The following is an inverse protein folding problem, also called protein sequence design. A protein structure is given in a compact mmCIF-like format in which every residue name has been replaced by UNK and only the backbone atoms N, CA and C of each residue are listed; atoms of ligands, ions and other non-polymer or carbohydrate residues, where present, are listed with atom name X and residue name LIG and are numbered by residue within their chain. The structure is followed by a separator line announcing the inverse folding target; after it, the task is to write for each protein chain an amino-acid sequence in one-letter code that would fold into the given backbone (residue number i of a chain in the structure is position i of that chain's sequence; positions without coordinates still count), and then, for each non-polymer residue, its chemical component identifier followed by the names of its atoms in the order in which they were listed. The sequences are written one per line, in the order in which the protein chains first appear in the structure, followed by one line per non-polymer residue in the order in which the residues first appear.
data_IF_264086315589
#
_entry.id   IF_264086315589
#
_cell.length_a   1.000
_cell.length_b   1.000
_cell.length_c   1.000
_cell.angle_alpha   90.00
_cell.angle_beta   90.00
_cell.angle_gamma   90.00
#
_symmetry.space_group_name_H-M   'P 1'
#
loop_
_entity.id
_entity.type
_entity.pdbx_description
1 polymer ?
#
# COMPACT_ATOMS: atom_id res chain seq x y z
N UNK A 1 13.75 6.74 -11.33
CA UNK A 1 12.90 7.31 -9.74
C UNK A 1 11.85 8.05 -9.83
N UNK A 2 10.87 8.13 -8.88
CA UNK A 2 10.04 9.24 -8.93
C UNK A 2 10.59 10.20 -8.40
N UNK A 3 10.50 11.71 -9.18
CA UNK A 3 10.47 12.58 -8.65
C UNK A 3 10.34 13.28 -7.10
N UNK A 4 10.71 13.58 -6.15
CA UNK A 4 10.22 14.10 -5.12
C UNK A 4 8.80 14.91 -5.02
N UNK A 5 8.67 16.06 -5.84
CA UNK A 5 7.16 16.44 -5.86
C UNK A 5 6.37 15.01 -6.49
N UNK A 6 6.59 14.34 -7.21
CA UNK A 6 5.49 13.17 -7.29
C UNK A 6 4.99 12.06 -6.46
N UNK A 7 6.15 11.85 -5.73
CA UNK A 7 6.15 10.81 -4.19
C UNK A 7 5.14 11.70 -3.48
N UNK A 8 5.69 13.43 -2.65
CA UNK A 8 4.71 14.04 -2.43
C UNK A 8 3.33 13.86 -2.88
N UNK A 9 2.62 13.87 -3.92
CA UNK A 9 1.49 14.08 -4.12
C UNK A 9 0.83 12.78 -3.96
N UNK A 10 1.92 11.96 -4.16
CA UNK A 10 1.15 10.41 -4.51
C UNK A 10 0.83 10.14 -2.48
N UNK A 11 1.74 10.30 -1.70
CA UNK A 11 1.50 10.19 -0.08
C UNK A 11 0.57 10.89 -0.02
N UNK A 12 0.46 12.38 -0.15
CA UNK A 12 -0.77 13.26 0.33
C UNK A 12 -2.26 12.74 -0.11
N UNK A 13 -2.10 12.09 -1.25
CA UNK A 13 -3.95 11.26 -1.50
C UNK A 13 -3.92 10.12 -0.85
N UNK A 14 -2.41 9.55 -0.65
CA UNK A 14 -2.93 8.05 -0.35
C UNK A 14 -2.69 7.68 0.94
N UNK A 15 -2.42 8.69 1.80
CA UNK A 15 -1.65 8.80 3.42
C UNK A 15 -3.54 8.58 3.81
N UNK A 16 -4.11 9.70 3.52
CA UNK A 16 -5.67 9.88 4.35
C UNK A 16 -6.49 8.76 3.63
N UNK A 17 -6.27 8.01 2.61
CA UNK A 17 -6.99 7.04 2.39
C UNK A 17 -6.92 5.72 3.05
N UNK A 18 -5.66 5.45 3.23
CA UNK A 18 -5.35 4.80 4.31
C UNK A 18 -5.36 4.32 5.54
N UNK A 19 -5.61 5.87 6.02
CA UNK A 19 -5.79 6.01 7.07
C UNK A 19 -7.35 5.95 7.76
N UNK A 20 -8.32 6.38 6.75
CA UNK A 20 -9.42 5.80 7.11
C UNK A 20 -9.66 4.65 6.61
N UNK A 21 -9.09 3.27 6.08
CA UNK A 21 -9.72 2.11 6.28
C UNK A 21 -9.01 1.34 7.40
N UNK A 22 -7.78 1.95 8.03
CA UNK A 22 -7.18 1.51 8.76
C UNK A 22 -6.14 2.46 9.85
N UNK A 23 -6.27 3.41 10.77
CA UNK A 23 -5.71 4.07 11.49
C UNK A 23 -4.19 3.33 11.45
N UNK A 24 -4.22 1.69 12.11
CA UNK A 24 -3.15 1.49 12.64
C UNK A 24 -1.62 1.28 11.33
N UNK A 25 -2.30 1.39 10.07
CA UNK A 25 -1.55 1.65 9.12
C UNK A 25 -0.70 2.78 8.54
N UNK A 26 0.77 2.86 8.64
CA UNK A 26 1.38 3.56 8.16
C UNK A 26 2.07 3.31 6.67
N UNK A 27 2.11 4.42 6.27
CA UNK A 27 2.66 4.33 4.77
C UNK A 27 4.01 4.86 4.32
N UNK A 28 4.97 4.12 4.68
CA UNK A 28 6.56 4.28 4.37
C UNK A 28 7.20 5.30 3.22
N UNK A 29 6.65 4.19 2.23
CA UNK A 29 7.44 4.10 1.18
C UNK A 29 6.19 4.26 0.06
N UNK A 30 6.94 5.27 -1.13
CA UNK A 30 6.11 4.75 -2.81
C UNK A 30 7.30 3.92 -3.34
N UNK A 31 6.95 3.12 -4.74
CA UNK A 31 8.10 2.80 -5.23
C UNK A 31 7.28 2.80 -6.46
N UNK A 32 7.70 3.91 -7.53
CA UNK A 32 7.41 3.53 -9.10
C UNK A 32 8.56 2.81 -9.43
N UNK A 33 8.21 1.92 -10.68
CA UNK A 33 9.34 0.95 -10.94
C UNK A 33 9.44 1.79 -12.53
N UNK A 34 10.84 1.15 -13.37
CA UNK A 34 11.98 2.01 -14.33
C UNK A 34 10.32 2.23 -15.56
N UNK A 35 10.21 1.42 -15.87
CA UNK A 35 8.57 1.54 -16.62
C UNK A 35 7.79 2.60 -16.47
N UNK A 36 7.73 2.94 -14.79
CA UNK A 36 6.22 3.43 -14.75
C UNK A 36 4.64 2.96 -14.95
N UNK A 37 5.15 1.72 -14.99
CA UNK A 37 3.90 0.94 -15.18
C UNK A 37 3.10 0.08 -13.73
N UNK A 38 4.09 0.21 -12.98
CA UNK A 38 3.71 -0.56 -11.50
C UNK A 38 4.10 0.58 -10.18
N UNK A 39 3.05 0.54 -9.62
CA UNK A 39 3.16 1.92 -8.18
C UNK A 39 3.35 0.60 -7.05
N UNK A 40 3.61 0.24 -5.96
CA UNK A 40 3.61 -0.20 -4.76
C UNK A 40 3.86 0.70 -3.85
N UNK A 41 2.90 0.28 -3.03
CA UNK A 41 3.18 1.24 -1.49
C UNK A 41 3.80 0.13 -0.27
N UNK A 42 4.61 0.78 0.01
CA UNK A 42 5.43 -0.34 1.71
C UNK A 42 4.83 0.42 2.86
N UNK A 43 4.24 -0.60 3.52
CA UNK A 43 2.99 -0.21 4.43
C UNK A 43 3.48 -0.98 5.78
N UNK A 44 3.56 -0.25 6.97
CA UNK A 44 3.41 -0.82 7.93
C UNK A 44 2.32 -1.48 9.00
N UNK A 45 2.12 -2.45 9.73
CA UNK A 45 0.92 -2.36 10.51
C UNK A 45 1.31 -3.15 11.70
N UNK A 46 1.54 -2.67 12.87
CA UNK A 46 2.63 -3.13 13.77
C UNK A 46 4.13 -3.54 13.31
N UNK A 47 4.30 -4.88 13.76
CA UNK A 47 5.61 -5.19 13.18
C UNK A 47 5.61 -6.14 11.75
N UNK A 48 3.97 -6.24 11.07
CA UNK A 48 4.27 -6.52 9.96
C UNK A 48 4.40 -5.13 8.38
N UNK A 49 5.59 -6.06 7.67
CA UNK A 49 6.02 -5.12 6.75
C UNK A 49 5.15 -5.91 5.71
N UNK A 50 4.40 -4.42 4.90
CA UNK A 50 2.76 -4.82 3.60
C UNK A 50 3.13 -4.20 2.35
N UNK A 51 3.44 -5.18 1.57
CA UNK A 51 3.56 -4.74 0.02
C UNK A 51 2.01 -4.08 -0.55
N UNK A 52 1.89 -3.14 -0.86
CA UNK A 52 0.60 -3.36 -1.87
C UNK A 52 0.77 -2.91 -3.19
N UNK A 53 0.68 -3.68 -4.44
CA UNK A 53 1.16 -3.42 -5.55
C UNK A 53 0.28 -3.22 -6.30
N UNK A 54 0.31 -2.19 -7.40
CA UNK A 54 -0.97 -1.59 -8.69
C UNK A 54 -0.20 -0.98 -9.62
N UNK A 55 -1.09 -1.18 -10.79
CA UNK A 55 -0.62 -0.36 -12.21
C UNK A 55 -0.52 0.80 -11.74
N UNK A 56 0.24 2.25 -12.08
CA UNK A 56 0.42 3.26 -12.43
C UNK A 56 -1.13 3.90 -13.02
N UNK A 57 -1.56 3.42 -14.09
CA UNK A 57 -2.56 4.34 -15.16
C UNK A 57 -3.92 3.72 -14.15
N UNK A 58 -4.05 2.44 -13.55
CA UNK A 58 -5.17 2.01 -12.75
C UNK A 58 -5.30 3.78 -11.34
N UNK A 59 -3.79 3.51 -10.63
CA UNK A 59 -3.74 4.84 -9.68
C UNK A 59 -4.44 5.92 -10.04
N UNK A 60 -3.99 6.24 -11.16
CA UNK A 60 -4.16 7.72 -11.78
C UNK A 60 -5.74 8.22 -12.54
N UNK A 61 -6.12 6.76 -12.78
CA UNK A 61 -7.55 6.58 -13.43
C UNK A 61 -8.75 6.66 -12.49
N UNK A 62 -8.47 6.09 -10.92
CA UNK A 62 -9.37 5.37 -10.21
C UNK A 62 -10.13 6.65 -9.65
N UNK A 63 -10.80 7.06 -9.16
CA UNK A 63 -11.30 8.24 -7.99
C UNK A 63 -11.11 7.32 -6.64
N UNK A 64 -10.94 8.34 -5.56
CA UNK A 64 -10.35 7.92 -4.51
C UNK A 64 -11.46 7.09 -3.56
N UNK A 65 -12.72 7.07 -3.64
CA UNK A 65 -13.43 6.12 -3.44
C UNK A 65 -13.35 4.81 -4.15
N UNK A 66 -13.29 4.43 -4.83
CA UNK A 66 -12.78 3.36 -5.84
C UNK A 66 -11.28 2.79 -5.73
N UNK A 67 -10.09 3.63 -5.64
CA UNK A 67 -8.86 3.45 -4.68
C UNK A 67 -9.13 3.37 -3.67
N UNK A 68 -9.68 3.64 -2.30
CA UNK A 68 -9.97 2.89 -1.47
C UNK A 68 -10.58 1.87 -1.12
N UNK A 69 -11.04 1.52 -1.66
CA UNK A 69 -12.17 0.42 -1.95
C UNK A 69 -10.66 -1.11 -2.15
N UNK A 70 -10.17 -0.65 -3.11
CA UNK A 70 -9.20 -2.02 -3.56
C UNK A 70 -7.96 -1.95 -2.85
N UNK A 71 -7.63 -0.73 -1.86
CA UNK A 71 -6.57 -0.52 -1.33
C UNK A 71 -7.05 -1.55 -0.10
N UNK A 72 -7.99 -1.81 0.83
CA UNK A 72 -8.51 -1.67 1.51
C UNK A 72 -9.04 -3.63 1.18
N UNK A 73 -9.21 -4.01 0.27
CA UNK A 73 -9.48 -5.08 0.00
C UNK A 73 -7.92 -5.46 0.12
N UNK A 74 -7.07 -5.22 -0.87
CA UNK A 74 -5.36 -5.26 -1.01
C UNK A 74 -5.02 -6.23 0.22
N UNK A 75 -5.24 -5.06 1.56
CA UNK A 75 -4.83 -4.38 2.76
C UNK A 75 -5.42 -5.57 3.87
N UNK A 76 -6.28 -6.13 3.23
CA UNK A 76 -6.70 -7.34 4.00
C UNK A 76 -6.04 -8.57 3.73
N UNK A 77 -5.48 -8.97 2.40
CA UNK A 77 -5.64 -10.01 1.78
C UNK A 77 -4.09 -9.86 2.27
N UNK A 78 -3.29 -8.96 2.57
CA UNK A 78 -1.59 -9.07 2.55
C UNK A 78 -1.66 -9.11 4.62
N UNK A 79 -2.93 -8.63 5.29
CA UNK A 79 -2.61 -8.65 6.59
C UNK A 79 -2.42 -9.92 6.91
N UNK A 80 -3.41 -10.98 6.37
CA UNK A 80 -3.96 -12.16 6.30
C UNK A 80 -2.90 -12.90 6.46
N UNK A 81 -2.11 -13.01 4.92
CA UNK A 81 -1.02 -13.30 4.71
C UNK A 81 0.36 -13.11 5.47
N UNK A 82 0.49 -11.96 6.26
CA UNK A 82 1.29 -11.91 6.93
C UNK A 82 0.87 -12.44 8.48
N UNK A 83 0.01 -12.57 9.03
CA UNK A 83 -0.58 -13.46 10.11
C UNK A 83 -0.23 -14.59 10.35
N UNK A 84 -0.59 -15.06 8.66
CA UNK A 84 -0.66 -16.74 8.79
C UNK A 84 0.63 -17.19 8.88
N UNK A 85 1.76 -16.38 7.73
CA UNK A 85 3.55 -16.34 8.18
C UNK A 85 4.16 -16.74 9.50
N UNK A 86 3.62 -15.58 10.45
CA UNK A 86 4.31 -15.56 11.63
C UNK A 86 3.93 -16.82 12.63
N UNK A 87 2.55 -16.96 12.74
CA UNK A 87 1.98 -18.37 13.02
C UNK A 87 2.85 -19.71 12.85
N UNK A 88 3.67 -20.17 11.30
CA UNK A 88 4.43 -20.89 10.81
C UNK A 88 5.35 -20.70 11.42
N UNK A 89 6.09 -19.78 10.89
CA UNK A 89 7.37 -19.31 11.86
C UNK A 89 7.78 -19.31 13.59
N UNK A 90 6.57 -19.18 14.36
CA UNK A 90 6.57 -19.69 15.49
C UNK A 90 6.63 -20.99 16.01
N UNK A 91 5.96 -22.08 14.98
CA UNK A 91 5.95 -23.44 15.02
C UNK A 91 6.89 -24.14 14.99
N UNK A 92 8.08 -23.47 14.17
CA UNK A 92 9.23 -24.41 14.06
C UNK A 92 10.57 -24.36 14.67
#
# INVERSE_FOLDING_TARGET
MLGEDRRNKILQRVGPLLNDIDPDVRLHEVVLDSTRQQLAFVLQKGEWPIVIGMNWLDYVSHRDEELKERLAASLRTRVEAARIRQEREEET
#
